data_IF_277845888868
#
_entry.id   IF_277845888868
#
_cell.length_a   1.000
_cell.length_b   1.000
_cell.length_c   1.000
_cell.angle_alpha   90.00
_cell.angle_beta   90.00
_cell.angle_gamma   90.00
#
_symmetry.space_group_name_H-M   'P 1'
#
loop_
_entity.id
_entity.type
_entity.pdbx_description
1 polymer ?
#
# COMPACT_ATOMS: atom_id res chain seq x y z
N UNK A 1 55.99 12.21 -21.63
CA UNK A 1 55.34 12.80 -20.09
C UNK A 1 53.81 11.80 -20.33
N UNK A 2 54.35 10.99 -18.90
CA UNK A 2 53.24 9.78 -18.88
C UNK A 2 51.69 10.68 -17.82
N UNK A 3 50.60 10.40 -18.84
CA UNK A 3 49.48 10.94 -18.00
C UNK A 3 49.16 10.03 -16.64
N UNK A 4 49.13 10.95 -15.64
CA UNK A 4 49.30 10.74 -14.06
C UNK A 4 47.27 10.22 -14.39
N UNK A 5 47.89 8.59 -13.68
CA UNK A 5 46.61 7.83 -13.37
C UNK A 5 45.23 8.66 -12.32
N UNK A 6 44.33 8.68 -12.83
CA UNK A 6 43.12 9.12 -11.96
C UNK A 6 42.98 8.13 -10.85
N UNK A 7 42.83 8.68 -9.70
CA UNK A 7 42.23 7.95 -8.37
C UNK A 7 41.26 7.19 -8.30
N UNK A 8 41.24 6.23 -7.98
CA UNK A 8 40.28 5.30 -8.14
C UNK A 8 39.99 4.51 -9.28
N UNK A 9 40.75 4.39 -10.36
CA UNK A 9 40.56 3.88 -11.63
C UNK A 9 41.61 2.62 -11.46
N UNK A 10 41.58 1.82 -10.24
CA UNK A 10 43.32 0.90 -10.15
C UNK A 10 42.88 -0.58 -11.04
N UNK A 11 41.92 -0.39 -11.98
CA UNK A 11 41.73 -2.11 -12.57
C UNK A 11 41.06 -1.34 -14.20
N UNK A 12 41.21 -0.19 -14.99
CA UNK A 12 41.08 0.24 -16.04
C UNK A 12 42.26 -0.42 -17.08
N UNK A 13 41.79 -1.43 -17.90
CA UNK A 13 43.34 -1.74 -18.89
C UNK A 13 43.11 -2.15 -20.09
N UNK A 14 43.92 -1.59 -21.64
CA UNK A 14 43.85 -1.80 -23.03
C UNK A 14 44.08 -3.49 -23.26
N UNK A 15 43.66 -4.08 -23.88
CA UNK A 15 43.51 -5.17 -24.12
C UNK A 15 44.42 -5.38 -25.72
N UNK A 16 44.72 -6.40 -26.26
CA UNK A 16 45.12 -6.85 -27.29
C UNK A 16 44.52 -6.43 -28.53
N UNK A 17 43.37 -6.72 -28.63
CA UNK A 17 42.31 -6.42 -29.57
C UNK A 17 41.92 -4.60 -29.75
N UNK A 18 42.58 -3.67 -28.80
CA UNK A 18 42.46 -1.99 -28.78
C UNK A 18 41.26 -1.42 -27.82
N UNK A 19 40.40 -2.60 -27.45
CA UNK A 19 39.21 -2.16 -26.18
C UNK A 19 39.82 -2.04 -25.07
N UNK A 20 39.38 -1.25 -24.62
CA UNK A 20 39.15 -1.03 -22.86
C UNK A 20 38.63 -1.36 -22.07
N UNK A 21 39.37 -1.91 -20.70
CA UNK A 21 38.23 -3.36 -20.09
C UNK A 21 38.75 -2.66 -18.47
N UNK A 22 37.41 -3.10 -17.91
CA UNK A 22 37.92 -2.67 -16.24
C UNK A 22 37.00 -4.02 -15.34
N UNK A 23 37.36 -4.26 -14.60
CA UNK A 23 36.90 -5.04 -13.63
C UNK A 23 36.00 -4.85 -12.39
N UNK A 24 34.87 -4.73 -11.97
CA UNK A 24 34.23 -4.63 -10.97
C UNK A 24 34.26 -6.20 -10.04
N UNK A 25 34.73 -5.90 -8.29
CA UNK A 25 34.34 -6.67 -7.98
C UNK A 25 33.38 -6.97 -7.33
N UNK A 26 32.19 -8.04 -7.22
CA UNK A 26 30.86 -7.75 -6.69
C UNK A 26 30.62 -8.53 -5.85
N UNK A 27 31.97 -9.32 -5.20
CA UNK A 27 31.84 -10.12 -3.90
C UNK A 27 32.09 -11.66 -4.23
N UNK A 28 31.45 -11.99 -3.04
CA UNK A 28 31.07 -13.39 -2.79
C UNK A 28 29.34 -13.76 -2.92
N UNK A 29 29.06 -14.50 -4.23
CA UNK A 29 27.34 -14.71 -4.39
C UNK A 29 27.30 -16.29 -4.35
N UNK A 30 26.72 -17.23 -3.11
CA UNK A 30 26.69 -18.32 -2.94
C UNK A 30 28.14 -19.07 -2.95
N UNK A 31 28.54 -18.61 -2.05
CA UNK A 31 30.47 -19.34 -2.43
C UNK A 31 31.37 -18.82 -3.42
N UNK A 32 31.18 -18.69 -4.50
CA UNK A 32 31.61 -17.89 -5.72
C UNK A 32 32.09 -16.82 -5.70
N UNK A 33 33.22 -16.26 -6.43
CA UNK A 33 33.51 -14.65 -6.55
C UNK A 33 32.51 -14.45 -7.41
N UNK A 34 32.10 -13.43 -7.78
CA UNK A 34 31.32 -12.94 -8.61
C UNK A 34 31.81 -11.79 -9.35
N UNK A 35 32.29 -11.39 -10.69
CA UNK A 35 33.05 -10.39 -11.30
C UNK A 35 32.51 -10.18 -12.29
N UNK A 36 32.04 -8.67 -12.90
CA UNK A 36 31.45 -7.94 -13.96
C UNK A 36 32.68 -7.20 -14.67
N UNK A 37 32.80 -7.61 -15.97
CA UNK A 37 33.96 -7.13 -17.14
C UNK A 37 32.81 -5.89 -17.74
N UNK A 38 33.45 -4.44 -17.84
CA UNK A 38 33.37 -3.39 -18.23
C UNK A 38 33.52 -3.27 -19.36
N UNK A 39 33.45 -3.21 -20.60
CA UNK A 39 34.56 -2.89 -22.19
C UNK A 39 33.91 -1.83 -22.87
N UNK A 40 34.55 -1.05 -23.18
CA UNK A 40 34.43 0.41 -24.19
C UNK A 40 35.71 0.44 -25.31
N UNK A 41 35.33 1.45 -26.11
CA UNK A 41 36.42 2.14 -27.17
C UNK A 41 37.18 2.85 -26.66
N UNK A 42 36.72 3.88 -25.79
CA UNK A 42 37.93 4.59 -24.97
C UNK A 42 37.62 4.43 -23.60
N UNK A 43 39.09 4.90 -23.00
CA UNK A 43 39.06 4.42 -21.95
C UNK A 43 38.56 5.51 -20.71
N UNK A 44 37.52 6.65 -21.29
CA UNK A 44 36.69 7.59 -21.11
C UNK A 44 35.52 6.93 -20.47
N UNK A 45 35.09 6.44 -21.44
CA UNK A 45 34.05 5.18 -21.57
C UNK A 45 33.59 3.89 -20.78
N UNK A 46 34.92 3.58 -20.40
CA UNK A 46 35.22 2.72 -19.16
C UNK A 46 35.14 3.14 -18.12
N UNK A 47 35.93 4.29 -17.88
CA UNK A 47 35.61 5.54 -16.52
C UNK A 47 34.17 5.49 -15.95
N UNK A 48 33.43 5.75 -16.93
CA UNK A 48 32.04 6.22 -16.93
C UNK A 48 31.65 4.95 -16.23
N UNK A 49 31.22 3.97 -16.60
CA UNK A 49 30.58 2.27 -16.65
C UNK A 49 31.55 2.43 -15.58
N UNK A 50 32.64 2.41 -15.05
CA UNK A 50 33.47 1.78 -13.69
C UNK A 50 32.29 2.80 -12.49
N UNK A 51 32.43 4.28 -12.73
CA UNK A 51 32.00 5.05 -11.71
C UNK A 51 30.51 5.01 -11.33
N UNK A 52 29.42 4.41 -12.55
CA UNK A 52 28.17 4.10 -12.53
C UNK A 52 27.94 2.24 -11.70
N UNK A 53 29.20 2.21 -12.09
CA UNK A 53 28.97 0.36 -11.49
C UNK A 53 29.29 0.36 -9.71
N UNK A 54 30.35 1.10 -9.56
CA UNK A 54 30.93 1.82 -8.01
C UNK A 54 29.53 2.32 -7.50
N UNK A 55 28.84 3.28 -7.95
CA UNK A 55 28.28 4.49 -7.10
C UNK A 55 26.91 3.19 -7.07
N UNK A 56 26.76 1.81 -7.98
CA UNK A 56 25.22 0.96 -7.81
C UNK A 56 25.51 0.06 -6.71
N UNK A 57 27.43 -0.16 -6.59
CA UNK A 57 27.53 -1.12 -5.19
C UNK A 57 27.66 -0.34 -3.99
N UNK A 58 27.88 1.26 -4.06
CA UNK A 58 28.05 2.00 -2.77
C UNK A 58 26.66 1.72 -2.15
N UNK A 59 25.67 2.05 -3.11
CA UNK A 59 24.09 1.92 -2.84
C UNK A 59 23.58 0.46 -2.45
N UNK A 60 24.38 -0.35 -2.07
CA UNK A 60 24.02 -1.33 -1.52
C UNK A 60 22.86 -2.37 -1.63
N UNK A 61 22.52 -2.53 -3.20
CA UNK A 61 21.57 -3.33 -3.67
C UNK A 61 21.69 -4.54 -3.54
N UNK A 62 21.75 -5.57 -3.07
CA UNK A 62 21.74 -6.74 -2.87
C UNK A 62 21.10 -7.18 -4.55
N UNK A 63 21.93 -7.76 -5.35
CA UNK A 63 21.39 -7.92 -6.94
C UNK A 63 20.68 -9.16 -6.87
N UNK A 64 19.44 -8.79 -5.97
CA UNK A 64 18.30 -9.69 -6.25
C UNK A 64 17.80 -9.70 -8.00
N UNK A 65 17.32 -10.72 -8.14
CA UNK A 65 17.39 -11.84 -9.72
C UNK A 65 17.20 -10.63 -10.26
N UNK A 66 17.46 -10.42 -11.57
CA UNK A 66 17.95 -8.98 -12.18
C UNK A 66 16.32 -8.96 -13.25
N UNK A 67 15.66 -10.06 -13.06
CA UNK A 67 14.61 -10.39 -13.67
C UNK A 67 12.82 -10.11 -13.06
N UNK A 68 12.86 -9.99 -11.93
CA UNK A 68 11.74 -10.09 -10.66
C UNK A 68 10.58 -8.94 -11.51
N UNK A 69 10.22 -9.03 -11.77
CA UNK A 69 8.53 -8.03 -12.50
C UNK A 69 7.88 -7.37 -11.56
N UNK A 70 7.57 -6.20 -11.32
CA UNK A 70 6.28 -5.76 -10.64
C UNK A 70 5.37 -6.55 -10.16
N UNK A 71 4.60 -7.39 -11.43
CA UNK A 71 3.50 -8.26 -10.83
C UNK A 71 3.87 -9.52 -9.70
N UNK A 72 4.79 -9.99 -10.20
CA UNK A 72 5.77 -11.29 -9.21
C UNK A 72 5.96 -10.62 -8.07
N UNK A 73 6.71 -9.56 -8.03
CA UNK A 73 7.05 -9.23 -6.83
C UNK A 73 5.54 -7.91 -5.89
N UNK A 74 4.48 -8.07 -6.32
CA UNK A 74 3.50 -7.61 -5.72
C UNK A 74 2.55 -8.61 -5.05
N UNK A 75 2.53 -9.92 -5.78
CA UNK A 75 1.87 -10.80 -5.84
C UNK A 75 3.02 -11.52 -4.15
N UNK A 76 3.87 -11.61 -3.87
CA UNK A 76 4.75 -12.01 -2.94
C UNK A 76 4.87 -11.15 -1.88
N UNK A 77 4.60 -10.29 -1.97
CA UNK A 77 4.35 -9.04 -1.66
C UNK A 77 3.06 -8.92 -0.42
N UNK A 78 1.99 -9.60 -1.38
CA UNK A 78 0.55 -9.27 -0.82
C UNK A 78 0.28 -10.91 -0.07
N UNK A 79 1.11 -12.21 -0.65
CA UNK A 79 1.00 -13.05 0.29
C UNK A 79 1.96 -13.44 1.51
N UNK A 80 3.19 -13.23 1.30
CA UNK A 80 4.17 -13.08 2.59
C UNK A 80 4.32 -11.73 3.65
N UNK A 81 3.88 -10.38 3.32
CA UNK A 81 3.78 -9.72 4.11
C UNK A 81 2.08 -9.40 4.57
N UNK A 82 1.69 -8.70 3.66
CA UNK A 82 0.32 -8.10 3.34
C UNK A 82 -0.72 -9.31 4.80
N UNK A 83 -1.08 -10.62 3.73
CA UNK A 83 -1.65 -11.61 4.35
C UNK A 83 -1.23 -11.99 5.87
N UNK A 84 0.27 -11.70 6.18
CA UNK A 84 0.20 -12.32 7.91
C UNK A 84 -0.16 -11.26 8.27
N UNK A 85 0.34 -10.01 8.59
CA UNK A 85 0.42 -8.73 8.87
C UNK A 85 -0.50 -7.98 9.25
N UNK A 86 -1.65 -8.39 8.07
CA UNK A 86 -2.85 -7.54 8.07
C UNK A 86 -4.69 -8.24 8.19
N UNK A 87 -5.14 -7.90 8.74
CA UNK A 87 -6.55 -8.60 8.47
C UNK A 87 -7.19 -8.71 7.59
N UNK A 88 -8.32 -9.47 7.29
CA UNK A 88 -8.42 -10.08 6.08
C UNK A 88 -8.93 -9.20 4.81
N UNK A 89 -9.96 -8.06 5.69
CA UNK A 89 -10.32 -7.28 4.62
C UNK A 89 -9.57 -6.09 4.20
N UNK A 90 -8.27 -6.46 4.90
CA UNK A 90 -6.98 -5.66 4.34
C UNK A 90 -6.17 -6.24 2.96
N UNK A 91 -6.24 -7.28 3.64
CA UNK A 91 -5.83 -7.78 2.65
C UNK A 91 -6.42 -8.31 1.02
N UNK A 92 -7.87 -8.19 1.04
CA UNK A 92 -8.85 -8.32 -0.17
C UNK A 92 -8.91 -7.51 -0.42
N UNK A 93 -8.79 -6.24 -0.22
CA UNK A 93 -8.68 -4.65 -0.47
C UNK A 93 -7.47 -4.27 -1.32
N UNK A 94 -6.20 -4.63 -0.54
CA UNK A 94 -4.83 -4.66 -1.37
C UNK A 94 -4.67 -5.72 -2.59
N UNK A 95 -5.44 -6.97 -2.12
CA UNK A 95 -5.04 -7.58 -3.93
C UNK A 95 -6.26 -7.15 -4.99
N UNK A 96 -7.71 -6.42 -4.01
CA UNK A 96 -8.18 -6.02 -5.34
C UNK A 96 -7.61 -4.85 -5.98
N UNK A 97 -6.76 -4.02 -5.37
CA UNK A 97 -6.59 -2.89 -5.89
C UNK A 97 -4.83 -3.11 -6.88
N UNK A 98 -4.25 -4.30 -6.36
CA UNK A 98 -3.22 -4.70 -6.89
C UNK A 98 -3.90 -5.27 -8.79
N UNK A 99 -4.84 -6.37 -8.10
CA UNK A 99 -5.03 -7.04 -9.37
C UNK A 99 -5.74 -5.93 -10.34
N UNK A 100 -6.71 -5.47 -10.15
CA UNK A 100 -7.62 -4.59 -11.15
C UNK A 100 -7.02 -3.53 -11.58
N UNK A 101 -5.97 -2.52 -11.28
CA UNK A 101 -5.35 -1.19 -11.36
C UNK A 101 -3.96 -1.26 -11.75
N UNK A 102 -3.07 -1.74 -10.49
CA UNK A 102 -1.77 -1.52 -11.12
C UNK A 102 -1.33 -2.66 -12.30
N UNK A 103 -1.06 -4.16 -11.35
CA UNK A 103 -0.48 -5.15 -12.71
C UNK A 103 -1.21 -4.78 -13.80
N UNK A 104 -2.29 -4.81 -14.07
CA UNK A 104 -2.35 -4.57 -15.55
C UNK A 104 -1.84 -3.35 -16.43
N UNK A 105 -1.27 -2.14 -15.52
CA UNK A 105 -0.76 -1.36 -15.92
C UNK A 105 0.75 -0.94 -16.00
N UNK A 106 1.26 -2.05 -15.17
CA UNK A 106 2.78 -1.60 -14.58
C UNK A 106 3.05 -2.94 -14.10
N UNK A 107 2.57 -4.28 -14.14
CA UNK A 107 2.88 -5.11 -13.87
C UNK A 107 3.85 -6.01 -14.18
N UNK A 108 3.93 -5.55 -16.00
CA UNK A 108 5.06 -5.99 -16.57
C UNK A 108 6.31 -4.99 -16.71
N UNK A 109 6.44 -4.50 -15.85
CA UNK A 109 7.79 -3.59 -16.00
C UNK A 109 8.80 -4.51 -14.94
N UNK A 110 10.17 -4.44 -14.99
CA UNK A 110 11.24 -5.12 -14.07
C UNK A 110 10.89 -4.01 -13.15
N UNK A 111 11.12 -4.61 -11.70
CA UNK A 111 11.19 -3.97 -10.64
C UNK A 111 12.45 -2.40 -10.70
N UNK A 112 13.00 -3.09 -10.98
CA UNK A 112 14.53 -2.02 -10.79
C UNK A 112 14.56 -0.98 -11.76
N UNK A 113 13.29 -0.95 -13.19
CA UNK A 113 13.37 -0.39 -14.13
C UNK A 113 12.44 0.27 -13.76
N UNK A 114 11.41 0.41 -12.69
CA UNK A 114 10.08 0.97 -12.24
C UNK A 114 10.48 2.32 -11.93
N UNK A 115 10.11 3.43 -13.26
CA UNK A 115 10.04 4.77 -13.10
C UNK A 115 8.73 5.56 -12.64
N UNK A 116 9.26 7.04 -12.15
CA UNK A 116 8.00 7.74 -11.63
C UNK A 116 6.88 7.48 -12.92
N UNK A 117 7.31 8.07 -14.34
CA UNK A 117 6.62 8.42 -15.36
C UNK A 117 5.29 7.00 -15.87
N UNK A 118 5.96 6.29 -15.72
CA UNK A 118 5.13 4.44 -15.51
C UNK A 118 4.07 4.65 -14.52
N UNK A 119 4.26 5.29 -13.61
CA UNK A 119 3.09 5.03 -12.55
C UNK A 119 2.12 6.20 -12.46
N UNK A 120 2.83 7.44 -12.77
CA UNK A 120 1.84 8.87 -13.25
C UNK A 120 0.83 8.41 -14.54
N UNK A 121 1.31 8.18 -15.29
CA UNK A 121 0.92 7.65 -16.67
C UNK A 121 -0.62 6.26 -16.24
N UNK A 122 0.09 5.57 -15.31
CA UNK A 122 -1.22 4.72 -14.87
C UNK A 122 -2.34 5.71 -14.12
N UNK A 123 -1.90 6.39 -12.90
CA UNK A 123 -2.81 7.32 -12.10
C UNK A 123 -3.83 8.09 -13.11
N UNK A 124 -3.27 8.73 -13.72
CA UNK A 124 -3.65 9.35 -15.03
C UNK A 124 -4.62 8.60 -15.95
N UNK A 125 -4.43 7.91 -16.22
CA UNK A 125 -5.77 6.83 -17.35
C UNK A 125 -6.59 6.56 -16.13
N UNK A 126 -6.22 5.93 -14.87
CA UNK A 126 -7.41 5.95 -14.02
C UNK A 126 -8.43 6.85 -13.26
N UNK A 127 -7.99 8.05 -13.71
CA UNK A 127 -8.47 9.23 -13.25
C UNK A 127 -9.75 9.84 -14.32
N UNK A 128 -8.84 9.57 -15.94
CA UNK A 128 -9.53 9.94 -17.10
C UNK A 128 -11.03 8.51 -16.96
N UNK A 129 -10.71 6.74 -16.68
CA UNK A 129 -11.52 6.52 -16.61
C UNK A 129 -12.97 6.62 -15.42
N UNK A 130 -12.66 8.07 -14.88
CA UNK A 130 -13.99 8.46 -14.07
C UNK A 130 -13.84 7.85 -12.46
N UNK A 131 -12.35 7.30 -12.18
CA UNK A 131 -12.54 6.65 -10.53
C UNK A 131 -12.32 7.57 -10.20
N UNK A 132 -13.00 8.19 -8.58
CA UNK A 132 -12.97 9.04 -7.78
C UNK A 132 -11.79 9.49 -7.04
N UNK A 133 -11.14 10.39 -6.87
CA UNK A 133 -10.18 10.88 -6.85
C UNK A 133 -9.36 9.96 -5.34
N UNK A 134 -10.00 9.50 -3.99
CA UNK A 134 -9.73 8.64 -3.02
C UNK A 134 -9.41 7.38 -3.48
N UNK A 135 -9.87 6.94 -4.68
CA UNK A 135 -9.73 5.35 -5.18
C UNK A 135 -8.09 5.33 -5.81
N UNK A 136 -7.96 6.50 -6.23
CA UNK A 136 -6.52 6.90 -6.99
C UNK A 136 -5.35 6.87 -6.13
N UNK A 137 -5.77 7.79 -5.13
CA UNK A 137 -4.74 8.38 -3.60
C UNK A 137 -4.42 6.43 -2.95
N UNK A 138 -5.53 5.92 -2.90
CA UNK A 138 -5.66 4.58 -2.44
C UNK A 138 -4.94 3.40 -3.35
N UNK A 139 -5.07 3.59 -4.40
CA UNK A 139 -3.84 2.99 -5.26
C UNK A 139 -2.43 3.10 -5.42
N UNK A 140 -1.99 4.59 -5.60
CA UNK A 140 -0.65 4.76 -5.40
C UNK A 140 0.11 4.69 -3.78
N UNK A 141 -1.19 4.35 -3.06
CA UNK A 141 -0.78 4.40 -1.10
C UNK A 141 -0.13 2.67 -0.79
N UNK A 142 -1.18 2.28 -2.20
CA UNK A 142 -0.93 0.55 -1.76
C UNK A 142 0.47 0.07 -2.72
N UNK A 143 0.54 1.02 -3.80
CA UNK A 143 1.80 1.02 -4.61
C UNK A 143 2.79 1.46 -3.65
N UNK A 144 3.34 2.10 -2.91
CA UNK A 144 4.30 2.66 -1.73
C UNK A 144 4.49 2.47 -1.35
N UNK A 145 3.61 1.60 -0.32
CA UNK A 145 3.94 0.62 0.79
C UNK A 145 4.75 -0.46 0.55
N UNK A 146 4.04 -1.39 -0.84
CA UNK A 146 4.95 -2.23 -1.79
C UNK A 146 6.45 -2.07 -1.66
N UNK A 147 6.78 -0.67 -2.69
CA UNK A 147 7.86 -0.56 -2.93
C UNK A 147 8.64 -0.02 -1.35
N UNK A 148 8.23 0.73 -0.78
CA UNK A 148 8.78 0.76 0.61
C UNK A 148 9.66 -0.38 1.09
N UNK A 149 8.80 -1.62 1.06
CA UNK A 149 9.23 -2.72 1.73
C UNK A 149 10.28 -3.21 0.80
N UNK A 150 10.27 -3.09 -0.53
CA UNK A 150 11.41 -3.53 -1.73
C UNK A 150 12.66 -2.75 -1.23
N UNK A 151 12.01 -1.12 -1.30
CA UNK A 151 13.65 -0.44 -0.93
C UNK A 151 14.08 -0.81 0.47
N UNK A 152 13.97 -1.15 1.66
CA UNK A 152 13.98 -1.66 3.19
C UNK A 152 14.43 -2.90 2.65
N UNK A 153 14.48 -3.60 1.74
CA UNK A 153 14.80 -5.00 1.12
C UNK A 153 16.10 -4.69 0.03
N UNK A 154 16.19 -3.61 0.03
CA UNK A 154 17.50 -3.14 -1.17
C UNK A 154 17.06 -3.78 -2.20
N UNK A 155 16.08 -4.19 -2.67
CA UNK A 155 15.62 -5.05 -4.01
C UNK A 155 15.73 -3.72 -5.19
N UNK A 156 15.28 -2.23 -4.69
CA UNK A 156 15.40 -0.80 -5.46
C UNK A 156 16.45 -0.18 -5.02
N UNK A 157 16.63 0.99 -5.81
CA UNK A 157 17.27 2.26 -5.28
C UNK A 157 16.44 3.02 -4.29
N UNK A 158 15.29 3.38 -4.86
CA UNK A 158 13.93 4.12 -4.74
C UNK A 158 12.71 3.57 -4.86
N UNK A 159 11.74 4.81 -4.20
CA UNK A 159 10.86 4.45 -4.32
C UNK A 159 9.80 5.62 -5.36
N UNK A 160 9.78 5.10 -6.71
CA UNK A 160 8.79 5.34 -7.72
C UNK A 160 7.77 6.00 -7.36
N UNK A 161 7.08 5.56 -6.70
CA UNK A 161 5.31 5.89 -6.01
C UNK A 161 5.36 7.33 -5.48
N UNK A 162 6.90 7.18 -4.62
CA UNK A 162 6.89 8.39 -3.45
C UNK A 162 6.90 9.93 -4.20
N UNK A 163 7.07 9.63 -5.79
CA UNK A 163 7.69 10.52 -6.89
C UNK A 163 6.68 11.32 -7.54
N UNK A 164 5.66 10.62 -7.64
CA UNK A 164 4.22 11.11 -8.47
C UNK A 164 3.61 11.97 -8.00
N UNK A 165 2.69 13.06 -8.37
CA UNK A 165 1.89 13.54 -8.33
C UNK A 165 0.33 12.96 -7.89
N UNK A 166 -0.38 13.40 -7.23
CA UNK A 166 -1.54 13.21 -7.30
C UNK A 166 -2.68 14.23 -7.69
N UNK A 167 -3.63 13.96 -8.01
CA UNK A 167 -5.21 14.98 -7.73
C UNK A 167 -4.95 15.13 -6.32
N UNK A 168 -5.91 16.69 -6.44
CA UNK A 168 -6.67 16.99 -4.65
C UNK A 168 -7.31 16.20 -5.41
N UNK A 169 -7.91 16.12 -4.38
CA UNK A 169 -9.60 15.70 -3.69
C UNK A 169 -10.21 16.76 -2.70
N UNK A 170 -10.75 17.10 -2.98
CA UNK A 170 -12.53 17.95 -2.46
C UNK A 170 -12.73 16.82 -1.27
N UNK A 171 -13.17 17.13 -0.10
CA UNK A 171 -13.60 16.58 1.16
C UNK A 171 -14.94 17.36 0.57
N UNK A 172 -15.44 15.71 0.82
CA UNK A 172 -16.98 15.56 0.15
C UNK A 172 -17.26 16.22 1.68
N UNK A 173 -18.50 17.58 1.28
CA UNK A 173 -19.21 18.13 2.43
C UNK A 173 -20.15 16.77 3.17
N UNK A 174 -19.78 16.94 4.16
CA UNK A 174 -21.13 15.83 5.01
C UNK A 174 -21.67 16.62 5.43
N UNK A 175 -23.20 17.06 4.89
CA UNK A 175 -23.95 17.15 5.21
C UNK A 175 -25.08 16.23 6.69
N UNK A 176 -24.60 16.62 7.36
CA UNK A 176 -25.51 15.82 8.71
C UNK A 176 -26.51 16.33 8.89
N UNK A 177 -27.84 14.90 9.63
CA UNK A 177 -29.00 15.63 9.83
C UNK A 177 -29.31 16.74 10.68
N UNK A 178 -30.33 17.31 10.58
CA UNK A 178 -30.59 18.51 11.43
C UNK A 178 -31.96 17.69 12.54
N UNK A 179 -31.77 18.70 13.56
CA UNK A 179 -32.73 17.93 14.75
C UNK A 179 -33.80 17.75 14.17
N UNK A 180 -34.61 18.53 13.33
CA UNK A 180 -35.82 18.07 12.99
C UNK A 180 -35.94 17.20 11.54
N UNK A 181 -35.25 16.92 11.14
CA UNK A 181 -34.66 15.66 9.75
C UNK A 181 -34.50 14.72 10.92
N UNK A 182 -34.00 14.41 12.13
CA UNK A 182 -33.25 13.28 12.61
C UNK A 182 -34.97 13.20 13.54
N UNK A 183 -36.10 13.75 13.77
CA UNK A 183 -37.03 13.61 14.59
C UNK A 183 -38.47 13.03 13.40
N UNK A 184 -37.87 13.62 12.27
CA UNK A 184 -39.01 13.11 11.00
C UNK A 184 -38.32 11.76 10.75
N UNK A 185 -37.68 11.05 10.61
CA UNK A 185 -36.76 10.26 10.43
C UNK A 185 -37.18 9.15 11.37
N UNK A 186 -37.12 9.14 12.86
CA UNK A 186 -37.50 8.85 14.00
C UNK A 186 -38.84 8.47 13.99
N UNK A 187 -39.95 9.73 13.49
CA UNK A 187 -41.25 9.32 13.47
C UNK A 187 -41.69 8.27 12.44
N UNK A 188 -41.03 8.48 11.31
CA UNK A 188 -41.06 7.77 10.01
C UNK A 188 -41.00 5.73 9.94
N UNK A 189 -39.67 5.69 10.55
CA UNK A 189 -39.38 4.41 11.31
C UNK A 189 -40.22 3.96 12.20
N UNK A 190 -41.27 4.30 12.87
CA UNK A 190 -41.94 3.76 13.69
C UNK A 190 -43.22 2.33 13.52
N UNK A 191 -42.69 1.49 14.53
CA UNK A 191 -43.35 0.28 13.39
C UNK A 191 -42.93 -0.71 12.53
N UNK A 192 -41.80 -0.10 12.11
CA UNK A 192 -41.05 -0.76 11.40
C UNK A 192 -39.62 -1.61 11.91
N UNK A 193 -39.94 -2.29 10.88
CA UNK A 193 -38.62 -4.03 11.58
C UNK A 193 -37.13 -3.17 11.70
N UNK A 194 -36.61 -2.25 11.39
CA UNK A 194 -35.65 -1.54 11.56
C UNK A 194 -35.26 -0.63 12.63
N UNK A 195 -36.73 -0.36 13.41
CA UNK A 195 -36.89 1.17 14.01
C UNK A 195 -35.84 1.08 15.32
N UNK A 196 -35.08 -0.16 16.08
CA UNK A 196 -34.29 -0.34 16.95
C UNK A 196 -33.41 0.56 16.32
N UNK A 197 -32.63 -0.21 15.14
CA UNK A 197 -31.27 0.22 14.08
C UNK A 197 -31.03 1.67 13.97
N UNK A 198 -31.95 2.64 13.62
CA UNK A 198 -32.51 4.07 13.40
C UNK A 198 -32.11 4.67 14.56
N UNK A 199 -33.11 4.12 15.65
CA UNK A 199 -33.04 4.46 16.96
C UNK A 199 -31.18 4.67 17.89
N UNK A 200 -31.21 3.62 18.00
CA UNK A 200 -29.56 3.28 17.94
C UNK A 200 -28.75 4.27 17.50
N UNK A 201 -28.82 4.14 16.23
CA UNK A 201 -27.30 4.60 15.37
C UNK A 201 -27.37 6.27 15.51
N UNK A 202 -28.74 6.95 15.40
CA UNK A 202 -28.82 8.33 15.70
C UNK A 202 -28.68 8.56 17.08
N UNK A 203 -29.31 7.62 18.59
CA UNK A 203 -29.04 8.44 19.77
C UNK A 203 -27.52 8.22 20.46
N UNK A 204 -26.88 7.27 20.06
CA UNK A 204 -25.60 6.48 20.39
C UNK A 204 -24.66 6.40 19.47
N UNK A 205 -24.80 7.42 18.19
CA UNK A 205 -23.46 7.53 17.18
C UNK A 205 -22.31 6.35 16.69
N UNK A 206 -23.50 5.00 16.60
CA UNK A 206 -22.73 3.88 16.57
C UNK A 206 -22.42 3.50 15.25
N UNK A 207 -21.33 3.17 14.61
CA UNK A 207 -20.75 2.83 13.10
C UNK A 207 -22.10 1.67 12.97
N UNK A 208 -22.42 1.67 11.76
CA UNK A 208 -23.50 0.93 11.07
C UNK A 208 -23.20 -0.84 11.19
N UNK A 209 -21.55 -1.42 11.20
CA UNK A 209 -21.31 -2.38 11.06
C UNK A 209 -21.03 -2.66 13.37
N UNK A 210 -21.48 -1.71 13.90
CA UNK A 210 -21.19 -2.16 15.83
C UNK A 210 -22.50 -2.02 15.59
N UNK A 211 -23.68 -1.15 15.24
CA UNK A 211 -25.12 -1.80 15.37
C UNK A 211 -25.78 -3.21 14.96
N UNK A 212 -24.91 -3.17 13.68
CA UNK A 212 -25.13 -4.79 13.33
C UNK A 212 -24.96 -5.83 13.99
N UNK A 213 -24.05 -5.10 14.73
CA UNK A 213 -22.98 -6.79 15.92
C UNK A 213 -23.73 -7.03 17.05
N UNK A 214 -24.52 -5.64 17.54
CA UNK A 214 -25.32 -6.00 19.05
C UNK A 214 -25.69 -7.15 19.01
N UNK A 215 -26.07 -7.57 20.37
CA UNK A 215 -26.53 -8.64 20.51
C UNK A 215 -26.97 -8.26 21.74
N UNK A 216 -28.56 -9.55 22.54
CA UNK A 216 -28.87 -9.18 24.27
C UNK A 216 -27.89 -9.15 25.13
N UNK A 217 -27.27 -9.81 24.75
CA UNK A 217 -25.96 -9.45 25.81
C UNK A 217 -24.98 -8.23 25.90
N UNK A 218 -25.43 -7.18 24.94
CA UNK A 218 -24.78 -6.34 24.87
C UNK A 218 -25.54 -5.03 25.78
N UNK A 219 -26.72 -5.55 25.99
CA UNK A 219 -27.76 -4.32 26.52
C UNK A 219 -27.53 -4.75 28.08
N UNK A 220 -27.65 -4.25 28.87
CA UNK A 220 -28.16 -4.23 30.53
C UNK A 220 -28.91 -2.99 30.75
N UNK A 221 -30.28 -3.26 30.87
CA UNK A 221 -31.50 -2.88 30.99
C UNK A 221 -31.28 -2.17 32.22
N UNK A 222 -30.96 -2.71 33.50
CA UNK A 222 -31.20 -2.32 34.79
C UNK A 222 -29.95 -1.60 34.46
N UNK A 223 -28.56 -1.81 34.64
CA UNK A 223 -27.86 -0.64 34.68
C UNK A 223 -27.93 0.25 33.62
N UNK A 224 -29.00 0.07 32.33
CA UNK A 224 -29.06 0.81 31.63
C UNK A 224 -27.72 1.47 30.46
N UNK A 225 -27.24 0.41 30.14
CA UNK A 225 -25.99 0.70 29.45
C UNK A 225 -25.97 -0.63 28.34
N UNK A 226 -24.99 -0.58 27.42
CA UNK A 226 -24.98 -0.60 25.99
C UNK A 226 -23.49 -0.58 25.89
N UNK A 227 -23.14 -2.46 25.86
CA UNK A 227 -21.57 -2.57 25.36
C UNK A 227 -21.45 -2.77 23.66
N UNK A 228 -20.34 -1.80 23.43
CA UNK A 228 -19.78 -1.97 21.85
C UNK A 228 -18.97 -3.01 22.00
N UNK A 229 -19.17 -4.14 21.35
CA UNK A 229 -18.14 -5.63 21.75
C UNK A 229 -17.69 -6.23 20.16
N UNK A 230 -18.43 -5.69 19.58
CA UNK A 230 -18.13 -5.69 18.13
C UNK A 230 -18.55 -5.21 16.73
N UNK A 231 -17.88 -5.60 15.63
CA UNK A 231 -18.52 -4.73 14.37
C UNK A 231 -18.41 -6.08 13.42
N UNK A 232 -20.03 -5.80 12.65
CA UNK A 232 -19.80 -7.09 11.68
C UNK A 232 -19.85 -6.46 10.25
N UNK A 233 -18.60 -7.08 9.57
CA UNK A 233 -18.78 -6.80 8.18
C UNK A 233 -19.09 -7.91 6.86
N UNK A 234 -18.88 -7.60 6.00
CA UNK A 234 -19.11 -8.69 5.09
C UNK A 234 -17.99 -8.78 4.26
N UNK A 235 -17.52 -10.18 3.98
CA UNK A 235 -16.37 -10.55 3.22
C UNK A 235 -16.58 -11.57 2.30
N UNK A 236 -16.01 -11.63 1.31
CA UNK A 236 -16.45 -12.85 0.14
C UNK A 236 -17.74 -13.18 -0.02
N UNK A 237 -18.41 -12.12 0.31
CA UNK A 237 -20.10 -12.56 0.41
C UNK A 237 -20.78 -12.68 1.85
N UNK A 238 -19.83 -13.54 2.38
CA UNK A 238 -20.39 -13.81 4.11
C UNK A 238 -20.39 -12.73 4.98
N UNK A 239 -21.13 -12.69 5.87
CA UNK A 239 -21.03 -11.44 7.34
C UNK A 239 -20.64 -12.24 7.98
N UNK A 240 -19.39 -11.70 8.52
CA UNK A 240 -18.33 -12.04 10.03
C UNK A 240 -18.59 -10.79 10.93
N UNK A 241 -18.96 -11.01 12.16
CA UNK A 241 -18.85 -10.75 13.77
C UNK A 241 -17.48 -10.52 13.91
N UNK A 242 -16.60 -9.34 14.15
CA UNK A 242 -15.10 -10.03 14.53
C UNK A 242 -15.35 -8.95 15.73
N UNK A 243 -14.32 -9.49 16.69
CA UNK A 243 -13.60 -8.43 17.75
C UNK A 243 -13.01 -7.00 17.13
N UNK A 244 -13.46 -6.19 17.90
CA UNK A 244 -12.76 -4.62 17.28
C UNK A 244 -11.68 -4.42 17.10
N UNK A 245 -10.75 -3.74 16.32
CA UNK A 245 -9.51 -3.61 16.23
C UNK A 245 -8.44 -3.39 17.44
N UNK A 246 -8.91 -2.41 18.69
CA UNK A 246 -8.45 -2.03 19.20
C UNK A 246 -9.52 -2.36 20.71
N UNK A 247 -8.17 -2.90 22.16
CA UNK A 247 -9.10 -2.56 23.00
C UNK A 247 -9.86 -1.47 23.69
N UNK A 248 -9.23 -0.41 23.13
CA UNK A 248 -10.21 1.16 22.82
C UNK A 248 -11.28 1.51 22.18
N UNK A 249 -11.68 0.16 21.40
CA UNK A 249 -12.82 0.72 20.41
C UNK A 249 -13.74 -0.26 20.95
N UNK A 250 -13.45 -1.36 22.14
CA UNK A 250 -14.78 -2.01 22.76
C UNK A 250 -14.71 -1.21 24.02
N UNK A 251 -16.36 -0.66 24.40
CA UNK A 251 -16.72 0.88 25.07
C UNK A 251 -18.13 0.48 25.57
N UNK A 252 -18.48 0.69 26.70
CA UNK A 252 -19.85 0.66 27.33
C UNK A 252 -20.60 2.36 27.30
N UNK A 253 -21.73 2.85 26.46
CA UNK A 253 -22.51 3.75 26.51
C UNK A 253 -23.60 3.51 27.53
N UNK A 254 -24.13 4.61 27.88
CA UNK A 254 -25.68 4.95 28.75
C UNK A 254 -26.31 4.90 27.78
N UNK A 255 -27.27 3.85 27.76
CA UNK A 255 -28.33 3.57 27.57
C UNK A 255 -29.35 4.37 27.82
N UNK A 256 -29.64 5.78 26.84
CA UNK A 256 -30.49 6.82 26.66
C UNK A 256 -31.90 6.51 27.21
N UNK A 257 -32.91 7.55 27.24
CA UNK A 257 -34.23 7.03 28.25
C UNK A 257 -34.88 6.46 26.87
N UNK A 258 -35.01 7.35 25.64
CA UNK A 258 -35.49 7.27 24.34
C UNK A 258 -35.02 5.89 23.39
N UNK A 259 -34.46 5.34 24.30
CA UNK A 259 -34.12 3.89 23.83
C UNK A 259 -34.75 2.37 24.64
N UNK A 260 -35.37 3.35 25.77
CA UNK A 260 -36.16 2.06 26.66
C UNK A 260 -37.29 2.19 26.55
N UNK A 261 -38.34 2.72 25.78
CA UNK A 261 -39.55 2.72 25.35
C UNK A 261 -39.96 3.05 24.24
N UNK A 262 -39.91 1.70 23.55
CA UNK A 262 -40.27 1.01 22.37
C UNK A 262 -41.44 0.64 22.71
#
# INVERSE_FOLDING_TARGET
>A
MGKRRGQGEGSIHRRTDGTWCAVVDLGWVNGKRKRKYLYGQTRKEVADKLKAAHHEQAGGADIAPERQTVAAFLETWLEQTVKVRNRAGTYESYAQIVRSHITPAIGHHQLTKLLPEHIQVMLNRLTDAGLAPRTVRNVRAVLRDALNQALKRRRIAFNAAALVEIPRAEKPVIAPLTSEQSRALLAAVRGEPLEALYRIALSLGLRRGEVLALRWEDIDFEQRQLRVSGSVRRSGGVLMRRAPKTQSSIRTLPLPTILLNV
#
